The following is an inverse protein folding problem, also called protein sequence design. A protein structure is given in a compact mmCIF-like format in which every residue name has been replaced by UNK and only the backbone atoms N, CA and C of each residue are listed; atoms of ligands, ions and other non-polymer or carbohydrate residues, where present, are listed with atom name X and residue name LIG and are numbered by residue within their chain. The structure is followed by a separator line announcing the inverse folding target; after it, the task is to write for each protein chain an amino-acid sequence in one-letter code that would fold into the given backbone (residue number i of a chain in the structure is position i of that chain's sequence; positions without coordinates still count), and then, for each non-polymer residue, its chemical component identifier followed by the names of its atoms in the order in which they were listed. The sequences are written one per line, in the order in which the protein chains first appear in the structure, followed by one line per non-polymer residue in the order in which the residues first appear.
data_IF_836590578090
#
_entry.id   IF_836590578090
#
_cell.length_a   1.000
_cell.length_b   1.000
_cell.length_c   1.000
_cell.angle_alpha   90.00
_cell.angle_beta   90.00
_cell.angle_gamma   90.00
#
_symmetry.space_group_name_H-M   'P 1'
#
loop_
_entity.id
_entity.type
_entity.pdbx_description
1 polymer ?
#
# COMPACT_ATOMS: atom_id res chain seq x y z
N UNK A 1 -1.62 25.25 15.82
CA UNK A 1 -1.30 24.39 14.72
C UNK A 1 -1.21 25.05 13.25
N UNK A 2 -2.20 25.42 12.62
CA UNK A 2 -2.05 25.66 10.90
C UNK A 2 -1.24 26.87 10.67
N UNK A 3 -0.68 27.88 11.64
CA UNK A 3 -0.16 28.84 11.59
C UNK A 3 1.38 28.62 11.76
N UNK A 4 1.95 27.32 12.19
CA UNK A 4 3.00 26.68 12.67
C UNK A 4 3.39 25.74 11.46
N UNK A 5 2.46 25.05 10.88
CA UNK A 5 2.46 24.30 9.43
C UNK A 5 2.38 25.06 8.29
N UNK A 6 1.77 26.55 8.02
CA UNK A 6 2.04 27.36 7.51
C UNK A 6 3.36 28.34 7.14
N UNK A 7 4.50 28.28 8.33
CA UNK A 7 5.42 28.95 8.15
C UNK A 7 6.45 28.01 7.85
N UNK A 8 6.69 26.76 8.35
CA UNK A 8 7.22 25.75 7.57
C UNK A 8 7.00 24.92 6.32
N UNK A 9 5.75 24.90 5.86
CA UNK A 9 5.77 24.78 4.65
C UNK A 9 6.23 25.92 3.66
N UNK A 10 5.76 27.47 3.74
CA UNK A 10 6.68 28.69 3.04
C UNK A 10 8.34 28.89 3.97
N UNK A 11 9.03 27.96 4.60
CA UNK A 11 9.90 28.33 4.88
C UNK A 11 11.24 27.87 3.48
N UNK A 12 11.95 28.39 3.23
CA UNK A 12 13.35 28.44 2.18
C UNK A 12 13.75 27.25 2.32
N UNK A 13 14.69 26.87 3.69
CA UNK A 13 15.11 25.84 3.83
C UNK A 13 13.90 24.60 3.04
N UNK A 14 12.39 24.80 4.39
CA UNK A 14 11.42 23.32 4.24
C UNK A 14 11.09 23.21 2.66
N UNK A 15 11.63 24.36 1.66
CA UNK A 15 10.84 24.42 0.14
C UNK A 15 12.11 23.35 -0.51
N UNK A 16 13.66 24.02 0.09
CA UNK A 16 14.41 23.46 -0.93
C UNK A 16 14.52 22.11 -0.62
N UNK A 17 14.71 21.65 0.77
CA UNK A 17 14.71 20.37 1.18
C UNK A 17 13.83 19.49 0.66
N UNK A 18 12.20 20.30 0.75
CA UNK A 18 11.57 19.15 -0.23
C UNK A 18 11.65 18.58 -1.86
N UNK A 19 12.24 19.84 -2.52
CA UNK A 19 13.01 19.84 -3.63
C UNK A 19 13.66 18.23 -3.98
N UNK A 20 14.90 18.73 -2.98
CA UNK A 20 15.95 17.81 -3.09
C UNK A 20 15.74 16.35 -2.69
N UNK A 21 14.26 16.46 -2.06
CA UNK A 21 13.64 14.40 -1.60
C UNK A 21 13.22 14.12 -2.59
N UNK A 22 12.86 14.81 -3.52
CA UNK A 22 11.92 14.43 -4.86
C UNK A 22 12.66 13.78 -5.64
N UNK A 23 11.60 12.22 -5.41
CA UNK A 23 12.95 11.30 -5.94
C UNK A 23 12.68 11.24 -7.62
N UNK A 24 13.83 10.74 -8.31
CA UNK A 24 14.26 10.75 -9.66
C UNK A 24 12.60 9.93 -10.18
N UNK A 25 11.65 10.09 -11.30
CA UNK A 25 10.95 9.81 -12.17
C UNK A 25 11.31 8.16 -12.71
N UNK A 26 11.45 7.64 -11.79
CA UNK A 26 11.89 6.35 -12.57
C UNK A 26 10.46 5.17 -12.37
N UNK A 27 10.73 4.66 -13.62
CA UNK A 27 9.69 3.84 -13.93
C UNK A 27 9.33 2.19 -13.07
N UNK A 28 10.82 2.24 -12.41
CA UNK A 28 10.78 0.90 -11.39
C UNK A 28 10.31 1.69 -10.18
N UNK A 29 10.03 3.35 -9.63
CA UNK A 29 9.36 3.93 -8.83
C UNK A 29 7.70 4.09 -9.00
N UNK A 30 7.57 3.90 -10.31
CA UNK A 30 6.39 4.11 -10.52
C UNK A 30 5.66 2.81 -10.32
N UNK A 31 6.64 1.81 -10.77
CA UNK A 31 5.54 0.24 -10.76
C UNK A 31 5.50 -0.46 -9.48
N UNK A 32 6.74 -0.18 -8.43
CA UNK A 32 6.65 0.04 -6.92
C UNK A 32 5.65 0.34 -6.13
N UNK A 33 5.07 1.75 -6.21
CA UNK A 33 4.23 1.99 -5.72
C UNK A 33 2.67 1.20 -5.95
N UNK A 34 2.58 1.25 -7.29
CA UNK A 34 1.94 0.34 -8.11
C UNK A 34 1.81 -1.50 -7.30
N UNK A 35 2.79 -2.00 -7.53
CA UNK A 35 2.57 -3.35 -7.37
C UNK A 35 2.69 -3.26 -5.68
N UNK A 36 2.61 -2.62 -5.13
CA UNK A 36 2.95 -2.83 -3.36
C UNK A 36 1.46 -2.22 -2.57
N UNK A 37 0.89 -0.86 -3.15
CA UNK A 37 -0.01 -0.38 -2.43
C UNK A 37 -0.91 -0.08 -3.64
N UNK A 38 -1.38 -0.27 -4.37
CA UNK A 38 -2.54 -0.29 -5.41
C UNK A 38 -3.20 -1.27 -5.76
N UNK A 39 -1.80 -2.50 -6.37
CA UNK A 39 -2.60 -4.18 -7.12
C UNK A 39 -3.40 -4.77 -5.63
N UNK A 40 -2.82 -4.76 -4.91
CA UNK A 40 -3.39 -5.65 -3.36
C UNK A 40 -4.88 -5.10 -3.38
N UNK A 41 -5.11 -3.82 -3.23
CA UNK A 41 -6.14 -2.98 -2.86
C UNK A 41 -7.11 -3.23 -4.16
N UNK A 42 -6.62 -3.61 -5.19
CA UNK A 42 -7.59 -3.65 -6.50
C UNK A 42 -7.68 -5.55 -6.17
N UNK A 43 -6.85 -6.27 -5.75
CA UNK A 43 -7.85 -7.83 -5.75
C UNK A 43 -8.03 -7.65 -4.57
N UNK A 44 -7.83 -7.06 -3.45
CA UNK A 44 -9.07 -7.13 -2.24
C UNK A 44 -10.39 -6.49 -2.52
N UNK A 45 -10.34 -5.47 -3.70
CA UNK A 45 -11.67 -5.33 -3.47
C UNK A 45 -12.86 -6.26 -4.43
N UNK A 46 -12.23 -6.73 -5.66
CA UNK A 46 -13.50 -7.84 -6.20
C UNK A 46 -13.20 -9.11 -5.67
N UNK A 47 -11.80 -9.81 -4.60
CA UNK A 47 -11.85 -11.17 -4.76
C UNK A 47 -11.48 -11.43 -3.10
N UNK A 48 -11.19 -10.33 -2.70
CA UNK A 48 -10.78 -10.68 -0.68
C UNK A 48 -11.68 -11.76 -0.29
N UNK A 49 -13.25 -11.96 -0.20
CA UNK A 49 -14.11 -13.02 0.37
C UNK A 49 -13.74 -14.30 -0.36
N UNK A 50 -13.43 -14.14 -1.52
CA UNK A 50 -13.20 -15.76 -2.31
C UNK A 50 -11.63 -16.28 -1.56
N UNK A 51 -10.54 -15.57 -1.37
CA UNK A 51 -8.95 -15.17 -1.41
C UNK A 51 -9.37 -16.16 0.12
N UNK A 52 -10.14 -15.29 0.97
CA UNK A 52 -10.20 -15.81 2.79
C UNK A 52 -10.71 -17.12 2.77
N UNK A 53 -12.09 -17.26 2.28
CA UNK A 53 -13.03 -18.60 2.16
C UNK A 53 -12.05 -19.78 1.58
N UNK A 54 -10.97 -19.34 0.36
CA UNK A 54 -10.07 -20.15 -0.49
C UNK A 54 -9.12 -20.46 0.72
N UNK A 55 -8.50 -19.79 1.51
CA UNK A 55 -7.43 -20.09 2.61
C UNK A 55 -8.01 -20.01 4.01
N UNK A 56 -9.45 -20.50 4.10
CA UNK A 56 -9.58 -20.76 5.38
C UNK A 56 -10.02 -22.38 5.12
N UNK A 57 -10.54 -23.00 3.62
CA UNK A 57 -10.96 -24.43 3.44
C UNK A 57 -9.56 -25.19 3.14
N UNK A 58 -8.98 -24.92 2.94
CA UNK A 58 -7.42 -24.94 3.00
C UNK A 58 -6.66 -25.40 4.15
N UNK A 59 -7.11 -24.72 5.36
CA UNK A 59 -6.38 -24.87 6.56
C UNK A 59 -7.32 -26.11 7.04
N UNK A 60 -8.58 -26.14 7.02
CA UNK A 60 -9.23 -27.22 7.35
C UNK A 60 -8.80 -28.92 6.37
N UNK A 61 -7.88 -28.65 5.36
CA UNK A 61 -7.22 -29.94 5.03
C UNK A 61 -6.00 -30.43 5.57
N UNK A 62 -5.71 -30.58 6.65
CA UNK A 62 -4.49 -31.03 7.37
C UNK A 62 -3.66 -30.41 6.78
N UNK A 63 -3.15 -29.23 6.41
CA UNK A 63 -2.06 -28.52 5.28
C UNK A 63 -0.82 -29.17 5.62
N UNK A 64 0.34 -29.11 4.88
CA UNK A 64 1.76 -28.84 5.67
C UNK A 64 2.36 -27.36 6.04
N UNK A 65 3.23 -27.48 6.82
CA UNK A 65 3.68 -26.20 7.44
C UNK A 65 3.49 -25.07 6.36
N UNK A 66 4.02 -25.11 5.19
CA UNK A 66 4.02 -24.17 4.10
C UNK A 66 2.94 -23.77 3.82
N UNK A 67 2.14 -24.49 3.09
CA UNK A 67 0.45 -24.32 2.49
C UNK A 67 -0.36 -23.68 3.78
N UNK A 68 -0.13 -24.19 5.42
CA UNK A 68 -0.72 -23.36 6.72
C UNK A 68 -0.27 -21.99 6.19
N UNK A 69 0.84 -21.48 6.69
CA UNK A 69 1.68 -20.50 6.64
C UNK A 69 1.48 -19.21 5.06
N UNK A 70 1.40 -20.24 3.85
CA UNK A 70 0.55 -19.12 2.82
C UNK A 70 -1.21 -19.29 3.25
N UNK A 71 -1.56 -20.05 3.71
CA UNK A 71 -3.40 -19.66 3.87
C UNK A 71 -3.45 -18.65 5.02
N UNK A 72 -2.50 -19.12 6.06
CA UNK A 72 -3.04 -17.62 7.38
C UNK A 72 -2.30 -16.08 6.85
N UNK A 73 -1.73 -16.61 5.83
CA UNK A 73 -0.93 -14.96 5.03
C UNK A 73 -1.85 -14.73 4.40
N UNK A 74 -2.90 -15.00 3.95
CA UNK A 74 -3.73 -14.94 2.34
C UNK A 74 -4.79 -14.19 3.18
N UNK A 75 -5.11 -14.90 4.83
CA UNK A 75 -6.42 -14.37 5.25
C UNK A 75 -6.00 -13.01 5.98
N UNK A 76 -4.88 -12.76 6.57
CA UNK A 76 -3.96 -11.96 6.78
C UNK A 76 -4.18 -10.39 6.17
N UNK A 77 -4.04 -10.72 4.59
CA UNK A 77 -3.78 -9.96 3.90
C UNK A 77 -5.24 -9.48 3.54
N UNK A 78 -6.15 -10.22 3.31
CA UNK A 78 -7.09 -9.83 2.79
C UNK A 78 -9.21 -9.45 3.67
N UNK A 79 -8.38 -10.40 4.53
CA UNK A 79 -9.85 -10.57 5.81
C UNK A 79 -10.61 -9.02 6.16
N UNK A 80 -9.82 -8.15 6.20
CA UNK A 80 -10.69 -6.88 5.96
C UNK A 80 -10.28 -5.93 5.10
N UNK A 81 -10.77 -6.77 3.94
CA UNK A 81 -11.00 -5.81 2.17
C UNK A 81 -9.94 -5.10 2.01
N UNK A 82 -10.58 -3.90 1.51
CA UNK A 82 -9.65 -2.73 0.96
C UNK A 82 -9.38 -2.20 2.14
N UNK A 83 -7.90 -1.62 2.32
CA UNK A 83 -7.08 -0.73 2.97
C UNK A 83 -7.15 0.74 2.15
N UNK A 84 -8.57 1.54 2.64
CA UNK A 84 -8.64 2.79 1.88
C UNK A 84 -7.17 3.70 2.61
N UNK A 85 -6.51 3.21 3.61
CA UNK A 85 -5.01 3.81 3.86
C UNK A 85 -4.16 3.93 3.17
N UNK A 86 -4.39 2.38 2.21
CA UNK A 86 -2.72 2.27 2.14
C UNK A 86 -3.29 2.50 0.19
N UNK A 87 -4.36 2.60 -0.22
CA UNK A 87 -4.62 3.28 -1.27
C UNK A 87 -4.70 4.81 -1.24
N UNK A 88 -5.11 5.27 -0.36
CA UNK A 88 -4.61 6.74 0.08
C UNK A 88 -2.91 6.96 -0.15
N UNK A 89 -2.17 6.05 0.35
CA UNK A 89 -0.96 6.64 0.66
C UNK A 89 -0.57 6.35 -0.95
N UNK A 90 -0.60 5.16 -2.02
CA UNK A 90 -0.11 4.43 -2.70
C UNK A 90 -0.55 6.02 -3.96
N UNK A 91 -2.18 6.81 -3.89
CA UNK A 91 -2.20 8.00 -4.41
C UNK A 91 -1.17 8.64 -4.35
N UNK A 92 -0.75 9.37 -3.21
CA UNK A 92 -0.23 10.39 -2.54
C UNK A 92 0.79 10.43 -2.91
N UNK A 93 1.97 9.25 -3.07
CA UNK A 93 3.40 8.74 -3.63
C UNK A 93 3.22 8.88 -4.58
N UNK A 94 2.19 8.69 -5.53
CA UNK A 94 1.57 8.73 -7.30
C UNK A 94 1.61 10.20 -7.36
N UNK A 95 0.97 11.12 -6.78
CA UNK A 95 0.97 12.65 -6.86
C UNK A 95 2.07 13.58 -6.63
N UNK A 96 3.14 12.65 -5.81
CA UNK A 96 4.78 13.03 -5.07
C UNK A 96 5.51 13.01 -6.36
N UNK A 97 5.49 11.42 -6.63
CA UNK A 97 6.46 11.27 -7.74
C UNK A 97 6.09 12.03 -9.58
N UNK A 98 4.70 12.42 -9.39
CA UNK A 98 4.60 13.04 -10.33
C UNK A 98 4.73 15.09 -10.66
N UNK A 99 3.99 15.27 -9.66
CA UNK A 99 3.71 17.27 -9.35
C UNK A 99 4.99 17.35 -9.03
#
# INVERSE_FOLDING_TARGET
MKEKLQKIARHPVTKKVLSDMKPEKSFWGIFGVFLFFIAPEIIAYFWASDIVHFAQNGLMTHPSLIERYTDELLIKLFEDGVSYLNLCVGIALFVWLFL
#
